data_IF_102393749082
#
_entry.id   IF_102393749082
#
_cell.length_a   1.000
_cell.length_b   1.000
_cell.length_c   1.000
_cell.angle_alpha   90.00
_cell.angle_beta   90.00
_cell.angle_gamma   90.00
#
_symmetry.space_group_name_H-M   'P 1'
#
loop_
_entity.id
_entity.type
_entity.pdbx_description
1 polymer ?
#
# COMPACT_ATOMS: atom_id res chain seq x y z
N UNK A 1 13.24 24.04 46.00
CA UNK A 1 13.63 23.41 44.84
C UNK A 1 14.91 23.11 44.61
N UNK A 2 14.61 21.14 44.64
CA UNK A 2 16.16 20.83 44.60
C UNK A 2 16.48 21.11 43.15
N UNK A 3 17.72 21.69 43.22
CA UNK A 3 18.69 21.76 42.06
C UNK A 3 19.01 20.34 41.64
N UNK A 4 18.91 19.61 40.51
CA UNK A 4 19.44 18.40 40.28
C UNK A 4 20.78 18.58 39.78
N UNK A 5 21.74 17.83 40.32
CA UNK A 5 23.01 18.02 40.51
C UNK A 5 23.70 17.24 38.86
N UNK A 6 23.43 18.10 37.78
CA UNK A 6 23.97 17.71 36.93
C UNK A 6 25.87 17.35 35.98
N UNK A 7 26.12 17.88 38.00
CA UNK A 7 27.83 18.15 37.76
C UNK A 7 28.81 17.14 37.98
N UNK A 8 27.97 16.07 37.93
CA UNK A 8 28.76 14.67 38.35
C UNK A 8 28.53 13.42 37.35
N UNK A 9 27.99 13.57 36.25
CA UNK A 9 27.70 12.91 35.33
C UNK A 9 29.22 12.50 34.31
N UNK A 10 30.14 11.84 34.30
CA UNK A 10 30.64 11.39 33.41
C UNK A 10 30.54 11.96 31.72
N UNK A 11 31.20 12.02 31.05
CA UNK A 11 30.78 13.34 29.86
C UNK A 11 30.36 11.75 28.41
N UNK A 12 30.87 10.38 28.82
CA UNK A 12 30.67 9.62 28.49
C UNK A 12 29.32 8.49 28.49
N UNK A 13 28.99 8.87 29.87
CA UNK A 13 27.85 8.44 30.47
C UNK A 13 26.68 9.22 30.12
N UNK A 14 26.61 10.60 29.76
CA UNK A 14 26.20 11.69 28.91
C UNK A 14 25.55 10.82 27.56
N UNK A 15 27.18 10.98 27.02
CA UNK A 15 26.74 10.60 25.24
C UNK A 15 26.46 9.17 25.12
N UNK A 16 26.38 8.12 26.22
CA UNK A 16 25.80 7.14 25.76
C UNK A 16 24.00 7.30 26.59
N UNK A 17 23.71 7.63 27.34
CA UNK A 17 22.38 8.31 27.51
C UNK A 17 21.48 9.33 26.06
N UNK A 18 22.54 9.65 25.54
CA UNK A 18 22.18 10.31 24.47
C UNK A 18 21.50 9.63 23.41
N UNK A 19 23.05 8.23 23.16
CA UNK A 19 22.56 7.25 22.00
C UNK A 19 21.64 6.59 22.44
N UNK A 20 21.46 6.08 23.60
CA UNK A 20 19.79 5.02 23.74
C UNK A 20 18.99 5.82 23.84
N UNK A 21 18.96 7.39 24.31
CA UNK A 21 17.81 7.53 23.60
C UNK A 21 17.45 8.29 22.07
N UNK A 22 18.16 8.49 20.96
CA UNK A 22 18.13 8.31 19.65
C UNK A 22 18.36 6.53 19.46
N UNK A 23 18.79 5.91 19.85
CA UNK A 23 18.50 4.16 19.44
C UNK A 23 16.99 4.09 19.88
N UNK A 24 16.17 4.51 21.07
CA UNK A 24 14.64 4.37 21.19
C UNK A 24 13.67 5.07 20.32
N UNK A 25 14.37 6.48 19.87
CA UNK A 25 13.97 7.20 18.82
C UNK A 25 13.76 6.91 17.46
N UNK A 26 14.72 6.30 16.86
CA UNK A 26 14.89 5.51 15.59
C UNK A 26 14.17 4.56 15.41
N UNK A 27 14.21 3.34 16.30
CA UNK A 27 13.45 2.09 16.65
C UNK A 27 12.04 2.35 16.81
N UNK A 28 11.97 3.49 17.70
CA UNK A 28 10.10 3.68 17.49
C UNK A 28 9.88 3.85 16.25
N UNK A 29 10.24 4.89 15.50
CA UNK A 29 10.36 5.30 13.67
C UNK A 29 9.99 4.16 13.25
N UNK A 30 11.31 3.40 12.98
CA UNK A 30 11.27 2.00 12.42
C UNK A 30 9.97 0.95 12.74
N UNK A 31 9.36 0.67 13.90
CA UNK A 31 8.23 0.05 13.99
C UNK A 31 7.01 0.72 13.20
N UNK A 32 6.67 2.13 13.64
CA UNK A 32 5.63 2.88 13.11
C UNK A 32 5.57 2.90 11.21
N UNK A 33 7.18 2.91 10.64
CA UNK A 33 6.99 2.79 9.33
C UNK A 33 6.44 0.92 9.15
N UNK A 34 7.18 0.01 9.92
CA UNK A 34 6.84 -1.22 9.38
C UNK A 34 4.98 -1.52 9.92
N UNK A 35 4.62 -0.86 10.82
CA UNK A 35 2.87 -1.09 11.39
C UNK A 35 2.17 -0.69 10.03
N UNK A 36 2.37 1.16 9.67
CA UNK A 36 1.67 1.24 8.29
C UNK A 36 2.42 0.67 7.21
N UNK A 37 3.45 0.61 6.91
CA UNK A 37 3.83 -0.52 5.87
C UNK A 37 2.44 -2.03 5.39
N UNK A 38 2.68 -2.73 6.77
CA UNK A 38 1.42 -3.34 7.01
C UNK A 38 0.39 -3.46 6.89
N UNK A 39 -0.14 -2.18 6.97
CA UNK A 39 -1.88 -1.73 6.55
C UNK A 39 -1.80 -1.11 5.43
N UNK A 40 -1.02 -0.56 4.60
CA UNK A 40 -0.43 -0.31 3.62
C UNK A 40 -0.60 -1.91 2.45
N UNK A 41 0.35 -3.04 2.66
CA UNK A 41 0.39 -3.67 1.99
C UNK A 41 -0.76 -4.47 2.11
N UNK A 42 -1.58 -4.90 3.45
CA UNK A 42 -2.74 -4.84 3.62
C UNK A 42 -4.23 -4.48 2.58
N UNK A 43 -4.19 -3.12 2.76
CA UNK A 43 -5.06 -2.53 1.75
C UNK A 43 -5.13 -2.71 0.11
N UNK A 44 -3.22 -2.89 -0.04
CA UNK A 44 -3.12 -3.44 -1.89
C UNK A 44 -3.85 -4.78 -2.02
N UNK A 45 -3.75 -5.67 -1.33
CA UNK A 45 -4.00 -7.06 -1.60
C UNK A 45 -5.50 -6.88 -1.01
N UNK A 46 -6.00 -6.08 -0.45
CA UNK A 46 -7.55 -6.24 -0.16
C UNK A 46 -8.59 -5.72 -1.85
N UNK A 47 -7.82 -4.44 -1.82
CA UNK A 47 -8.37 -3.93 -3.28
C UNK A 47 -8.39 -4.79 -4.17
N UNK A 48 -6.69 -5.77 -4.89
CA UNK A 48 -7.38 -6.77 -5.84
C UNK A 48 -7.70 -7.69 -5.44
N UNK A 49 -8.09 -7.80 -4.37
CA UNK A 49 -9.18 -9.24 -4.41
C UNK A 49 -10.34 -8.90 -4.68
N UNK A 50 -10.75 -7.57 -3.68
CA UNK A 50 -12.05 -7.22 -4.41
C UNK A 50 -12.17 -6.72 -5.56
N UNK A 51 -11.18 -6.47 -6.35
CA UNK A 51 -11.14 -5.96 -7.46
C UNK A 51 -11.45 -7.15 -8.33
N UNK A 52 -10.96 -8.51 -8.51
CA UNK A 52 -10.80 -9.63 -8.85
C UNK A 52 -12.47 -9.99 -8.36
N UNK A 53 -13.24 -10.11 -7.93
CA UNK A 53 -14.32 -10.50 -7.00
C UNK A 53 -15.17 -9.73 -7.61
N UNK A 54 -15.26 -8.42 -8.05
CA UNK A 54 -15.93 -7.16 -8.55
C UNK A 54 -16.39 -7.42 -10.08
N UNK A 55 -15.08 -8.08 -10.95
CA UNK A 55 -14.46 -8.16 -12.48
C UNK A 55 -14.93 -9.29 -12.49
N UNK A 56 -15.24 -10.52 -11.53
CA UNK A 56 -15.95 -11.26 -11.93
C UNK A 56 -17.37 -11.51 -12.08
N UNK A 57 -18.20 -10.86 -11.40
CA UNK A 57 -19.39 -10.49 -10.50
C UNK A 57 -19.67 -10.14 -12.12
N UNK A 58 -18.95 -8.98 -12.32
CA UNK A 58 -19.77 -7.77 -13.58
C UNK A 58 -19.59 -8.69 -14.97
N UNK A 59 -18.04 -9.62 -14.82
CA UNK A 59 -18.16 -10.14 -16.54
C UNK A 59 -19.31 -11.74 -16.29
N UNK A 60 -19.39 -12.00 -15.72
CA UNK A 60 -20.40 -12.98 -15.11
C UNK A 60 -21.93 -12.16 -15.75
N UNK A 61 -21.85 -11.17 -15.11
CA UNK A 61 -23.66 -10.36 -15.73
C UNK A 61 -23.69 -10.22 -17.14
N UNK A 62 -22.95 -9.68 -18.01
CA UNK A 62 -22.15 -9.30 -19.06
C UNK A 62 -22.26 -10.64 -19.95
N UNK A 63 -21.74 -11.99 -19.53
CA UNK A 63 -21.70 -13.18 -20.38
C UNK A 63 -23.59 -13.83 -20.65
N UNK A 64 -23.86 -13.67 -19.56
CA UNK A 64 -25.37 -13.75 -19.51
C UNK A 64 -25.83 -12.93 -20.30
N UNK A 65 -26.12 -11.71 -21.05
CA UNK A 65 -26.89 -11.03 -21.58
C UNK A 65 -26.18 -11.08 -22.80
N UNK A 66 -24.99 -11.65 -22.76
CA UNK A 66 -23.96 -12.01 -24.08
C UNK A 66 -25.08 -13.40 -24.63
N UNK A 67 -24.46 -13.81 -24.27
CA UNK A 67 -25.33 -15.45 -24.47
C UNK A 67 -26.76 -15.47 -24.70
N UNK A 68 -27.50 -14.76 -24.32
CA UNK A 68 -28.74 -14.70 -24.33
C UNK A 68 -29.16 -13.56 -25.83
N UNK A 69 -29.08 -12.42 -26.10
CA UNK A 69 -29.22 -11.56 -27.20
C UNK A 69 -28.93 -12.68 -28.34
N UNK A 70 -28.14 -13.24 -28.78
CA UNK A 70 -27.90 -14.31 -29.42
C UNK A 70 -28.38 -15.38 -29.80
N UNK A 71 -29.67 -15.59 -29.07
CA UNK A 71 -30.51 -16.54 -29.32
C UNK A 71 -31.57 -16.06 -30.22
N UNK A 72 -32.11 -17.56 -31.23
CA UNK A 72 -32.66 -17.68 -32.59
C UNK A 72 -34.25 -17.12 -31.70
N UNK A 73 -34.68 -17.89 -30.59
CA UNK A 73 -35.92 -17.58 -29.87
C UNK A 73 -36.02 -16.11 -29.21
N UNK A 74 -34.95 -15.61 -29.25
CA UNK A 74 -35.31 -14.01 -28.40
C UNK A 74 -35.71 -13.16 -29.68
N UNK A 75 -35.03 -13.07 -30.79
CA UNK A 75 -35.30 -12.84 -31.87
C UNK A 75 -36.62 -12.85 -32.59
N UNK A 76 -36.86 -13.87 -32.85
CA UNK A 76 -38.07 -15.00 -33.41
C UNK A 76 -39.16 -14.26 -32.10
N UNK A 77 -39.16 -14.11 -31.35
CA UNK A 77 -40.06 -13.72 -30.78
C UNK A 77 -40.37 -11.80 -30.54
N UNK A 78 -38.81 -11.31 -30.93
CA UNK A 78 -39.00 -9.96 -30.89
C UNK A 78 -39.41 -9.60 -32.58
N UNK A 79 -39.50 -10.21 -33.13
CA UNK A 79 -40.16 -9.91 -34.76
C UNK A 79 -41.50 -10.24 -34.87
N UNK A 80 -41.97 -10.68 -34.15
CA UNK A 80 -43.26 -11.08 -33.39
C UNK A 80 -44.04 -10.38 -32.62
N UNK A 81 -43.34 -9.05 -32.62
CA UNK A 81 -43.73 -8.04 -31.13
C UNK A 81 -44.01 -8.65 -29.82
N UNK A 82 -43.66 -10.11 -29.78
CA UNK A 82 -43.64 -10.25 -28.25
C UNK A 82 -42.61 -10.37 -27.48
N UNK A 83 -42.74 -9.21 -26.82
CA UNK A 83 -41.86 -8.61 -25.96
C UNK A 83 -41.97 -9.09 -24.54
N UNK A 84 -43.14 -9.54 -24.21
CA UNK A 84 -43.24 -10.49 -22.61
C UNK A 84 -42.71 -12.13 -22.92
N UNK A 85 -42.73 -13.11 -23.78
CA UNK A 85 -41.89 -14.05 -24.24
C UNK A 85 -40.48 -13.33 -24.24
N UNK A 86 -40.36 -12.48 -24.92
CA UNK A 86 -38.09 -11.79 -24.81
C UNK A 86 -38.32 -11.56 -23.67
N UNK A 87 -38.67 -11.04 -22.57
CA UNK A 87 -38.43 -10.59 -21.36
C UNK A 87 -38.13 -11.98 -20.42
N UNK A 88 -38.91 -13.03 -20.74
CA UNK A 88 -38.85 -14.42 -20.16
C UNK A 88 -37.81 -14.68 -20.61
N UNK A 89 -37.27 -14.89 -21.83
CA UNK A 89 -36.40 -15.65 -22.32
C UNK A 89 -35.07 -14.60 -21.62
N UNK A 90 -35.25 -13.65 -21.65
CA UNK A 90 -33.74 -12.99 -20.63
C UNK A 90 -33.77 -13.45 -19.05
N UNK A 91 -34.78 -13.62 -19.00
CA UNK A 91 -34.69 -13.23 -17.32
C UNK A 91 -34.59 -15.47 -16.90
N UNK A 92 -34.99 -16.22 -17.80
CA UNK A 92 -34.76 -17.45 -17.43
C UNK A 92 -33.96 -17.70 -16.97
N UNK A 93 -33.80 -18.64 -15.67
CA UNK A 93 -32.79 -18.83 -14.95
C UNK A 93 -31.39 -17.74 -14.53
N UNK A 94 -31.88 -16.68 -14.65
CA UNK A 94 -31.36 -15.19 -14.12
C UNK A 94 -31.63 -14.78 -12.86
N UNK A 95 -31.45 -15.05 -11.33
CA UNK A 95 -31.41 -14.35 -10.73
C UNK A 95 -30.85 -13.00 -10.66
N UNK A 96 -32.28 -12.25 -9.67
CA UNK A 96 -31.97 -11.03 -9.67
C UNK A 96 -32.20 -9.64 -10.76
N UNK A 97 -32.73 -10.24 -11.77
CA UNK A 97 -32.84 -9.29 -12.43
C UNK A 97 -34.08 -8.29 -12.40
N UNK A 98 -34.26 -6.91 -12.14
CA UNK A 98 -34.99 -6.47 -11.83
C UNK A 98 -36.47 -5.97 -12.59
N UNK A 99 -35.77 -5.88 -14.21
CA UNK A 99 -36.43 -4.94 -14.73
C UNK A 99 -35.70 -5.53 -16.33
N UNK A 100 -36.39 -5.34 -16.85
CA UNK A 100 -36.14 -5.90 -18.55
C UNK A 100 -36.63 -4.74 -19.36
N UNK A 101 -36.21 -4.06 -20.13
CA UNK A 101 -37.11 -2.92 -21.24
C UNK A 101 -36.28 -3.21 -22.44
N UNK A 102 -37.03 -2.43 -23.14
CA UNK A 102 -36.80 -2.65 -25.24
C UNK A 102 -36.64 -1.50 -25.39
N UNK A 103 -36.01 -1.16 -26.41
CA UNK A 103 -35.62 0.28 -26.66
C UNK A 103 -35.20 0.19 -28.28
N UNK A 104 -36.23 1.07 -29.30
CA UNK A 104 -35.91 1.22 -30.36
C UNK A 104 -34.39 1.83 -30.41
N UNK A 105 -33.74 1.18 -31.67
CA UNK A 105 -32.22 1.52 -32.29
C UNK A 105 -31.97 3.13 -32.10
N UNK A 106 -32.53 3.89 -32.64
CA UNK A 106 -32.34 4.99 -33.16
C UNK A 106 -32.41 5.79 -31.39
N UNK A 107 -32.50 5.17 -30.40
CA UNK A 107 -33.16 5.83 -29.28
C UNK A 107 -33.17 7.20 -29.09
N UNK A 108 -34.49 7.43 -30.23
CA UNK A 108 -35.37 8.73 -30.14
C UNK A 108 -36.11 9.07 -28.70
N UNK A 109 -36.39 8.39 -28.25
CA UNK A 109 -37.73 8.41 -26.98
C UNK A 109 -36.34 9.07 -25.84
N UNK A 110 -34.99 8.66 -25.81
CA UNK A 110 -34.26 8.85 -24.88
C UNK A 110 -33.35 9.83 -25.34
N UNK A 111 -33.45 10.97 -26.78
CA UNK A 111 -32.80 11.68 -26.93
C UNK A 111 -34.10 12.80 -26.82
N UNK A 112 -35.42 12.52 -26.99
CA UNK A 112 -36.58 13.48 -27.16
C UNK A 112 -36.63 14.20 -25.83
N UNK A 113 -36.20 12.97 -24.54
CA UNK A 113 -36.10 14.55 -22.87
C UNK A 113 -35.08 12.97 -21.85
N UNK A 114 -33.81 13.57 -22.06
CA UNK A 114 -32.20 12.84 -21.86
C UNK A 114 -32.58 12.60 -19.90
N UNK A 115 -33.52 13.44 -19.71
CA UNK A 115 -33.36 13.76 -18.20
C UNK A 115 -34.49 12.88 -17.38
N UNK A 116 -35.61 12.59 -17.93
CA UNK A 116 -36.59 12.12 -17.96
C UNK A 116 -36.13 10.74 -18.15
N UNK A 117 -35.40 10.46 -19.25
CA UNK A 117 -34.96 9.13 -19.76
C UNK A 117 -33.84 8.19 -18.81
N UNK A 118 -33.22 8.95 -18.34
CA UNK A 118 -31.93 9.24 -17.57
C UNK A 118 -30.69 8.78 -18.29
N UNK A 119 -29.70 9.77 -18.20
CA UNK A 119 -28.69 10.16 -18.81
C UNK A 119 -27.76 8.59 -19.21
N UNK A 120 -27.77 8.47 -18.04
CA UNK A 120 -26.47 6.98 -17.39
C UNK A 120 -27.31 5.66 -18.41
N UNK A 121 -28.49 5.56 -18.11
CA UNK A 121 -29.27 4.59 -19.20
C UNK A 121 -29.13 4.86 -20.49
N UNK A 122 -29.55 6.08 -21.16
CA UNK A 122 -28.97 6.51 -22.42
C UNK A 122 -27.56 5.72 -22.76
N UNK A 123 -26.78 6.63 -22.23
CA UNK A 123 -24.81 6.73 -22.38
C UNK A 123 -24.76 4.74 -22.56
N UNK A 124 -25.87 4.03 -21.49
CA UNK A 124 -25.08 2.62 -21.64
C UNK A 124 -26.01 1.82 -22.86
N UNK A 125 -26.83 2.23 -23.28
CA UNK A 125 -27.65 1.58 -24.47
C UNK A 125 -26.80 2.26 -25.93
N UNK A 126 -26.35 3.87 -25.81
CA UNK A 126 -25.80 3.89 -26.77
C UNK A 126 -23.87 3.31 -26.99
N UNK A 127 -23.57 3.33 -25.92
CA UNK A 127 -21.91 2.17 -25.93
C UNK A 127 -22.29 0.81 -26.31
N UNK A 128 -23.67 0.72 -26.13
CA UNK A 128 -23.70 -0.84 -26.19
C UNK A 128 -23.94 -1.05 -27.85
N UNK A 129 -24.46 -0.02 -28.56
CA UNK A 129 -25.17 0.11 -29.76
C UNK A 129 -23.40 0.11 -30.68
N UNK A 130 -23.06 1.25 -30.32
CA UNK A 130 -21.62 1.71 -31.03
C UNK A 130 -20.60 0.31 -30.80
N UNK A 131 -20.71 -0.03 -30.07
CA UNK A 131 -19.62 -1.54 -30.10
C UNK A 131 -20.42 -2.62 -30.52
N UNK A 132 -21.85 -2.59 -30.46
CA UNK A 132 -22.41 -3.46 -31.22
C UNK A 132 -21.97 -4.96 -30.16
N UNK A 133 -21.87 -4.43 -28.49
CA UNK A 133 -21.52 -5.90 -27.67
C UNK A 133 -22.19 -5.09 -26.24
N UNK A 134 -22.62 -7.09 -25.16
CA UNK A 134 -23.08 -5.96 -24.28
C UNK A 134 -22.37 -5.41 -23.68
N UNK A 135 -22.64 -3.81 -22.81
CA UNK A 135 -22.00 -2.93 -22.24
C UNK A 135 -22.51 -2.91 -20.41
N UNK A 136 -22.09 -2.74 -19.68
CA UNK A 136 -22.61 -1.93 -18.46
C UNK A 136 -22.08 -0.86 -17.67
N UNK A 137 -22.88 -0.38 -17.05
CA UNK A 137 -22.14 0.91 -15.92
C UNK A 137 -23.83 0.98 -15.23
N UNK A 138 -22.63 1.26 -13.80
CA UNK A 138 -23.84 2.05 -13.14
C UNK A 138 -24.47 3.46 -13.37
N UNK A 139 -25.85 3.45 -13.47
CA UNK A 139 -26.66 4.20 -13.28
C UNK A 139 -27.48 4.77 -12.21
N UNK A 140 -28.02 5.66 -12.44
CA UNK A 140 -29.47 6.21 -11.68
C UNK A 140 -30.61 5.60 -12.24
N UNK A 141 -31.04 4.74 -11.74
CA UNK A 141 -32.66 4.41 -12.28
C UNK A 141 -33.69 4.27 -11.58
N UNK A 142 -34.66 3.89 -11.13
CA UNK A 142 -35.64 3.53 -10.39
C UNK A 142 -35.54 3.98 -9.09
N UNK A 143 -34.91 5.28 -8.92
CA UNK A 143 -34.81 5.98 -8.08
C UNK A 143 -33.14 5.96 -7.30
N UNK A 144 -32.26 5.02 -7.71
CA UNK A 144 -31.24 5.06 -7.34
C UNK A 144 -30.33 4.65 -7.97
N UNK A 145 -28.50 3.76 -7.40
CA UNK A 145 -28.03 3.41 -8.35
C UNK A 145 -28.37 1.82 -8.69
N UNK A 146 -28.24 1.47 -9.98
CA UNK A 146 -28.40 0.12 -10.29
C UNK A 146 -27.03 -0.16 -11.32
N UNK A 147 -27.02 -1.49 -11.22
CA UNK A 147 -25.96 -1.98 -12.77
C UNK A 147 -27.40 -1.82 -13.71
N UNK A 148 -26.63 -1.43 -14.81
CA UNK A 148 -27.32 -1.29 -15.96
C UNK A 148 -26.52 -2.37 -16.86
N UNK A 149 -27.26 -3.35 -17.86
CA UNK A 149 -26.46 -3.63 -18.73
C UNK A 149 -27.39 -3.65 -20.28
N UNK A 150 -27.16 -3.14 -21.39
CA UNK A 150 -27.18 -2.82 -22.35
C UNK A 150 -26.76 -3.74 -23.77
N UNK A 151 -27.55 -4.29 -24.33
CA UNK A 151 -27.26 -4.98 -25.96
C UNK A 151 -27.38 -4.96 -26.98
N UNK A 152 -27.28 -4.76 -28.35
CA UNK A 152 -28.32 -4.86 -29.49
C UNK A 152 -28.81 -6.34 -29.21
N UNK A 153 -29.94 -6.28 -29.81
CA UNK A 153 -30.13 -7.56 -30.39
C UNK A 153 -30.19 -7.54 -32.07
N UNK A 154 -29.69 -8.74 -32.56
CA UNK A 154 -29.53 -8.48 -34.13
C UNK A 154 -30.36 -9.48 -34.90
N UNK A 155 -31.00 -9.32 -35.82
CA UNK A 155 -32.03 -9.99 -36.78
C UNK A 155 -31.66 -10.04 -38.42
N UNK A 156 -31.23 -10.76 -38.79
CA UNK A 156 -30.70 -10.86 -39.99
C UNK A 156 -29.34 -9.52 -40.34
N UNK A 157 -28.36 -9.18 -39.80
CA UNK A 157 -27.49 -9.20 -39.73
C UNK A 157 -27.67 -7.30 -39.11
N UNK A 158 -28.97 -6.92 -38.79
CA UNK A 158 -29.10 -5.49 -38.80
C UNK A 158 -29.72 -5.47 -37.13
N UNK A 159 -29.74 -4.73 -36.21
CA UNK A 159 -29.98 -4.53 -34.78
C UNK A 159 -31.86 -4.00 -34.94
N UNK A 160 -32.21 -5.08 -34.34
CA UNK A 160 -34.02 -4.98 -34.29
C UNK A 160 -34.33 -4.30 -33.05
N UNK A 161 -33.67 -4.34 -32.27
CA UNK A 161 -34.35 -3.75 -30.77
C UNK A 161 -32.40 -3.70 -29.50
N UNK A 162 -32.53 -2.39 -29.10
CA UNK A 162 -31.74 -2.64 -27.84
C UNK A 162 -32.66 -3.25 -26.46
N UNK A 163 -31.51 -4.39 -26.34
CA UNK A 163 -32.06 -4.99 -24.63
C UNK A 163 -31.44 -3.89 -23.75
N UNK A 164 -32.67 -3.72 -22.58
CA UNK A 164 -31.82 -3.00 -21.31
C UNK A 164 -32.45 -3.63 -20.06
N UNK A 165 -31.25 -4.29 -19.49
CA UNK A 165 -31.59 -5.55 -18.17
C UNK A 165 -30.92 -4.36 -16.96
N UNK A 166 -31.60 -4.42 -16.27
CA UNK A 166 -31.62 -3.62 -15.10
C UNK A 166 -31.19 -4.85 -13.77
N UNK A 167 -30.06 -4.99 -12.68
CA UNK A 167 -29.54 -5.43 -11.78
C UNK A 167 -29.61 -4.82 -10.15
N UNK A 168 -29.70 -5.27 -9.45
CA UNK A 168 -29.35 -5.05 -8.38
C UNK A 168 -28.21 -4.76 -7.73
N UNK A 169 -27.55 -3.08 -7.40
CA UNK A 169 -26.31 -2.80 -7.24
C UNK A 169 -25.12 -3.56 -6.38
N UNK A 170 -25.87 -4.54 -5.38
CA UNK A 170 -25.19 -5.46 -4.50
C UNK A 170 -24.74 -6.53 -5.35
N UNK A 171 -25.59 -6.73 -6.94
CA UNK A 171 -24.40 -7.71 -7.84
C UNK A 171 -22.88 -7.63 -7.46
N UNK A 172 -22.81 -5.81 -7.62
CA UNK A 172 -21.45 -5.11 -7.93
C UNK A 172 -20.46 -5.00 -6.62
N UNK A 173 -21.18 -4.97 -5.83
CA UNK A 173 -20.77 -3.93 -4.62
C UNK A 173 -21.22 -4.69 -3.18
N UNK A 174 -21.43 -6.14 -3.19
CA UNK A 174 -21.43 -7.09 -1.92
C UNK A 174 -20.04 -7.42 -1.92
N UNK A 175 -18.72 -7.57 -2.76
CA UNK A 175 -17.58 -8.09 -2.20
C UNK A 175 -17.18 -6.80 -1.46
N UNK A 176 -17.31 -5.35 -1.43
CA UNK A 176 -16.62 -4.43 -1.05
C UNK A 176 -17.36 -4.30 -0.19
N UNK A 177 -18.48 -4.88 0.31
CA UNK A 177 -19.57 -4.33 1.40
C UNK A 177 -19.11 -5.49 2.63
N UNK A 178 -19.00 -6.67 2.15
CA UNK A 178 -18.09 -7.91 3.20
C UNK A 178 -16.85 -7.78 3.05
N UNK A 179 -15.93 -7.02 2.89
CA UNK A 179 -14.40 -6.76 2.94
C UNK A 179 -14.04 -6.71 4.13
N UNK A 180 -13.53 -7.04 4.74
CA UNK A 180 -12.60 -6.88 6.04
C UNK A 180 -11.58 -5.83 6.24
N UNK A 181 -11.96 -4.72 6.04
CA UNK A 181 -11.63 -3.40 6.57
C UNK A 181 -10.93 -2.97 8.17
N UNK A 182 -9.72 -2.48 8.04
CA UNK A 182 -10.11 -1.76 9.45
C UNK A 182 -9.88 -0.14 9.28
N UNK A 183 -10.91 0.26 10.47
CA UNK A 183 -11.49 1.53 10.20
C UNK A 183 -10.21 2.64 9.85
N UNK A 184 -8.87 2.15 9.77
CA UNK A 184 -7.71 3.13 9.32
C UNK A 184 -7.40 3.23 7.62
N UNK A 185 -7.97 2.28 7.17
CA UNK A 185 -8.14 2.05 5.68
C UNK A 185 -9.12 2.72 4.97
N UNK A 186 -9.42 2.86 3.62
CA UNK A 186 -10.08 3.35 2.52
C UNK A 186 -10.76 1.80 1.56
N UNK A 187 -11.71 1.97 1.42
CA UNK A 187 -11.77 1.29 0.38
C UNK A 187 -13.49 1.69 -0.62
N UNK A 188 -13.44 1.88 -2.13
CA UNK A 188 -14.24 2.03 -2.81
C UNK A 188 -14.30 1.38 -3.89
N UNK A 189 -15.76 1.79 -4.62
CA UNK A 189 -16.01 1.67 -6.16
C UNK A 189 -16.17 2.54 -6.56
N UNK A 190 -15.45 3.30 -7.92
CA UNK A 190 -15.75 4.29 -8.08
C UNK A 190 -16.36 4.70 -9.26
N UNK A 191 -17.11 5.41 -10.17
CA UNK A 191 -17.30 5.43 -11.62
C UNK A 191 -17.00 6.71 -11.67
N UNK A 192 -16.14 6.89 -13.01
CA UNK A 192 -15.46 8.34 -12.87
C UNK A 192 -15.22 8.98 -11.88
N UNK A 193 -15.92 10.05 -11.62
CA UNK A 193 -15.91 11.10 -10.33
C UNK A 193 -16.61 10.74 -8.94
N UNK A 194 -17.43 9.99 -9.57
CA UNK A 194 -18.23 9.71 -8.37
C UNK A 194 -17.70 8.22 -7.66
N UNK A 195 -17.65 8.39 -6.53
CA UNK A 195 -17.98 6.82 -5.42
C UNK A 195 -19.64 6.35 -5.48
N UNK A 196 -19.39 5.13 -6.16
CA UNK A 196 -20.92 4.35 -5.56
C UNK A 196 -21.11 3.52 -4.76
N UNK A 197 -19.59 2.93 -4.04
CA UNK A 197 -20.08 2.98 -2.57
C UNK A 197 -18.62 3.20 -2.22
N UNK A 198 -18.39 3.40 -0.55
CA UNK A 198 -17.48 3.50 0.06
C UNK A 198 -17.31 3.23 0.93
N UNK A 199 -16.16 2.81 2.16
CA UNK A 199 -15.99 2.68 3.34
C UNK A 199 -14.49 2.67 3.94
N UNK A 200 -14.92 3.03 5.18
CA UNK A 200 -13.68 3.31 5.74
C UNK A 200 -13.09 4.79 5.87
N UNK A 201 -12.05 5.26 5.96
CA UNK A 201 -11.76 6.72 6.25
C UNK A 201 -11.84 7.42 5.15
N UNK A 202 -12.63 8.19 4.61
CA UNK A 202 -13.24 9.34 4.20
C UNK A 202 -11.63 10.41 3.70
N UNK A 203 -11.02 10.51 4.62
CA UNK A 203 -10.41 11.43 4.31
C UNK A 203 -8.64 10.97 3.95
N UNK A 204 -8.63 9.85 3.26
CA UNK A 204 -8.07 9.05 2.72
C UNK A 204 -8.61 8.50 0.83
N UNK A 205 -9.66 9.62 0.84
CA UNK A 205 -10.46 9.24 -0.17
C UNK A 205 -9.84 9.89 -1.76
N UNK A 206 -8.67 10.84 -1.24
CA UNK A 206 -7.93 11.80 -2.42
C UNK A 206 -6.44 11.38 -3.23
N UNK A 207 -5.96 10.11 -1.69
CA UNK A 207 -5.26 9.67 -2.00
C UNK A 207 -5.07 7.94 -2.85
N UNK A 208 -6.30 7.31 -2.83
CA UNK A 208 -6.54 6.20 -2.79
C UNK A 208 -6.58 5.55 -4.24
N UNK A 209 -6.47 6.68 -5.40
CA UNK A 209 -6.55 6.41 -7.04
C UNK A 209 -5.42 5.81 -7.45
N UNK A 210 -4.12 5.77 -6.33
CA UNK A 210 -2.82 5.02 -6.91
C UNK A 210 -2.83 4.06 -6.79
N UNK A 211 -2.64 3.01 -7.65
CA UNK A 211 -3.34 1.25 -8.22
C UNK A 211 -4.47 1.28 -8.27
N UNK A 212 -5.09 2.22 -8.42
CA UNK A 212 -6.45 1.36 -9.01
C UNK A 212 -6.94 0.16 -9.54
N UNK A 213 -7.90 -0.58 -9.32
CA UNK A 213 -8.36 -1.95 -10.39
C UNK A 213 -9.30 -1.51 -11.20
N UNK A 214 -9.16 -1.25 -12.65
CA UNK A 214 -10.09 -0.85 -13.36
C UNK A 214 -10.86 -2.63 -13.46
N UNK A 215 -12.53 -1.77 -13.54
CA UNK A 215 -12.93 -3.06 -14.12
C UNK A 215 -13.30 -2.90 -15.70
N UNK A 216 -12.59 -3.96 -16.53
CA UNK A 216 -12.77 -4.17 -17.65
C UNK A 216 -14.55 -3.84 -18.50
N UNK A 217 -14.03 -3.06 -19.67
CA UNK A 217 -15.17 -2.36 -20.81
C UNK A 217 -16.59 -1.47 -19.67
N UNK A 218 -15.86 -1.46 -18.51
CA UNK A 218 -16.58 0.30 -18.36
C UNK A 218 -15.56 1.60 -17.71
N UNK A 219 -16.25 2.35 -16.61
CA UNK A 219 -15.25 3.38 -16.50
C UNK A 219 -15.74 3.01 -14.98
N UNK A 220 -15.78 1.95 -14.34
CA UNK A 220 -15.78 1.12 -13.08
C UNK A 220 -14.05 1.07 -11.80
N UNK A 221 -13.79 1.27 -11.42
CA UNK A 221 -12.41 1.13 -10.65
C UNK A 221 -12.36 0.95 -9.20
N UNK A 222 -12.11 -0.24 -8.64
CA UNK A 222 -11.70 -0.34 -7.44
C UNK A 222 -10.45 0.38 -6.51
N UNK A 223 -10.73 1.32 -5.36
CA UNK A 223 -9.81 1.95 -5.14
C UNK A 223 -9.24 1.43 -3.67
N UNK A 224 -8.35 2.12 -3.17
CA UNK A 224 -7.94 1.91 -1.81
C UNK A 224 -6.74 2.76 -1.19
N UNK A 225 -6.07 3.56 -0.03
CA UNK A 225 -5.77 3.73 0.65
C UNK A 225 -5.59 3.21 2.19
N UNK A 226 -4.42 3.70 2.39
CA UNK A 226 -3.94 3.29 3.71
C UNK A 226 -3.00 4.79 4.20
N UNK A 227 -3.20 5.05 5.40
CA UNK A 227 -2.37 6.00 5.87
C UNK A 227 -0.59 6.08 5.45
N UNK A 228 -0.14 6.70 5.10
CA UNK A 228 1.26 7.10 4.80
C UNK A 228 1.59 7.51 5.74
N UNK A 229 3.32 6.72 6.64
CA UNK A 229 4.08 6.82 7.76
C UNK A 229 4.90 7.88 7.65
N UNK A 230 4.31 9.25 8.32
CA UNK A 230 5.23 10.69 8.33
C UNK A 230 6.43 10.48 8.35
N UNK A 231 7.54 9.32 8.46
CA UNK A 231 8.81 8.71 8.29
C UNK A 231 9.70 9.35 7.26
N UNK A 232 10.74 9.74 7.71
CA UNK A 232 11.57 10.28 6.83
C UNK A 232 12.19 9.38 5.90
N UNK A 233 12.47 8.18 6.40
CA UNK A 233 13.68 7.45 5.51
C UNK A 233 12.67 5.75 5.83
N UNK A 234 13.25 4.98 5.14
CA UNK A 234 12.64 2.96 5.60
C UNK A 234 12.60 2.69 6.75
N UNK A 235 12.06 1.49 6.88
CA UNK A 235 11.68 1.42 8.42
C UNK A 235 12.94 0.39 8.42
N UNK A 236 13.78 -0.20 7.45
CA UNK A 236 15.29 -0.95 7.59
C UNK A 236 16.37 0.43 7.94
N UNK A 237 16.02 1.30 6.93
CA UNK A 237 16.91 2.46 7.36
C UNK A 237 16.89 2.92 8.83
N UNK A 238 15.60 3.26 9.54
CA UNK A 238 15.87 3.20 10.67
C UNK A 238 15.94 2.48 12.14
N UNK A 239 15.81 1.03 11.52
CA UNK A 239 16.50 0.05 12.59
C UNK A 239 17.87 0.24 12.60
N UNK A 240 18.04 0.32 11.15
CA UNK A 240 20.48 0.47 10.87
C UNK A 240 20.36 1.52 12.16
N UNK A 241 20.21 2.78 11.72
CA UNK A 241 20.12 3.91 12.49
C UNK A 241 20.06 3.57 14.03
N UNK A 242 19.33 2.79 14.54
CA UNK A 242 18.84 2.30 15.61
C UNK A 242 19.78 1.27 16.75
N UNK A 243 20.16 0.23 15.64
CA UNK A 243 21.11 -0.48 16.26
C UNK A 243 22.54 0.21 16.12
N UNK A 244 22.77 1.01 14.98
CA UNK A 244 24.27 1.65 15.01
C UNK A 244 24.40 3.00 16.39
N UNK A 245 22.98 3.42 16.87
CA UNK A 245 23.03 4.15 18.67
C UNK A 245 23.59 3.39 19.33
N UNK A 246 22.95 2.23 19.34
CA UNK A 246 22.67 0.53 20.51
C UNK A 246 24.55 0.39 20.11
N UNK A 247 25.18 -0.01 19.73
CA UNK A 247 26.52 -0.08 19.51
C UNK A 247 27.34 0.83 20.07
N UNK A 248 27.45 2.14 19.98
CA UNK A 248 27.86 3.78 19.94
C UNK A 248 27.91 3.68 22.01
N UNK A 249 26.34 3.12 22.06
CA UNK A 249 26.33 3.09 23.75
C UNK A 249 26.79 2.02 24.25
N UNK A 250 26.24 0.88 23.79
CA UNK A 250 27.65 -0.12 24.48
C UNK A 250 29.23 0.06 24.89
N UNK A 251 29.78 0.91 23.18
CA UNK A 251 30.98 0.64 23.31
C UNK A 251 31.46 1.89 24.31
N UNK A 252 30.84 2.72 24.55
CA UNK A 252 30.89 3.94 25.60
C UNK A 252 30.66 3.23 26.69
N UNK A 253 29.78 2.40 27.23
CA UNK A 253 29.60 1.94 28.62
C UNK A 253 31.07 0.82 28.93
N UNK A 254 31.37 0.27 27.57
CA UNK A 254 32.10 -0.93 28.01
C UNK A 254 33.49 -0.76 28.03
N UNK A 255 33.81 0.80 27.20
CA UNK A 255 35.20 1.02 27.08
C UNK A 255 36.02 1.30 28.43
N UNK A 256 35.47 1.28 29.83
CA UNK A 256 36.14 1.26 31.15
C UNK A 256 36.57 -0.03 31.63
N UNK A 257 35.80 -1.03 30.85
CA UNK A 257 35.63 -2.48 31.25
C UNK A 257 36.94 -2.82 30.80
N UNK A 258 36.81 -2.65 28.97
CA UNK A 258 37.62 -3.20 28.40
C UNK A 258 39.10 -2.70 28.62
N UNK A 259 39.32 -1.31 28.86
CA UNK A 259 40.60 -0.82 29.23
C UNK A 259 41.16 -1.37 30.79
N UNK A 260 40.41 -1.95 31.39
CA UNK A 260 40.49 -2.67 32.73
C UNK A 260 41.23 -3.85 32.10
N UNK A 261 40.31 -4.73 31.14
CA UNK A 261 40.84 -5.92 31.22
C UNK A 261 41.90 -6.08 30.31
N UNK A 262 42.60 -4.78 29.43
CA UNK A 262 44.20 -4.61 28.98
C UNK A 262 44.71 -4.28 30.18
N UNK A 263 44.43 -3.63 31.28
CA UNK A 263 45.08 -3.43 32.61
C UNK A 263 45.07 -4.43 33.38
N UNK A 264 44.78 -5.40 33.55
CA UNK A 264 45.11 -6.97 34.26
C UNK A 264 46.66 -7.13 34.23
N UNK A 265 47.17 -6.69 35.44
CA UNK A 265 48.37 -6.69 35.78
C UNK A 265 49.54 -7.94 35.66
N UNK A 266 50.30 -7.29 34.66
CA UNK A 266 51.71 -8.34 34.85
C UNK A 266 52.56 -7.44 36.24
N UNK A 267 52.61 -8.73 37.12
CA UNK A 267 52.84 -8.11 38.13
C UNK A 267 54.18 -7.40 37.82
N UNK A 268 54.18 -5.70 38.92
CA UNK A 268 55.47 -5.63 39.04
C UNK A 268 56.91 -5.06 38.09
N UNK A 269 56.11 -4.53 37.33
CA UNK A 269 57.12 -3.60 36.62
C UNK A 269 57.31 -2.20 36.84
N UNK A 270 58.25 -1.46 37.22
CA UNK A 270 58.40 -0.40 37.91
C UNK A 270 57.31 0.55 37.13
N UNK A 271 57.28 1.76 37.39
CA UNK A 271 56.77 3.58 36.75
C UNK A 271 58.50 3.37 35.94
N UNK A 272 58.58 3.21 34.46
CA UNK A 272 59.59 4.22 34.29
C UNK A 272 58.60 5.18 33.66
N UNK A 273 58.74 6.25 34.04
CA UNK A 273 59.00 7.74 33.74
C UNK A 273 59.92 7.90 33.12
N UNK A 274 59.08 7.85 31.98
CA UNK A 274 59.87 8.31 30.27
C UNK A 274 60.45 10.15 31.02
N UNK A 275 61.24 9.96 31.38
CA UNK A 275 61.68 11.59 32.15
C UNK A 275 63.14 11.45 32.57
N UNK A 276 64.32 10.57 32.51
CA UNK A 276 65.58 10.41 32.58
C UNK A 276 66.59 9.41 32.96
N UNK A 277 66.73 9.20 32.05
CA UNK A 277 67.71 7.84 31.49
C UNK A 277 69.55 8.40 32.84
N UNK A 278 70.06 7.17 33.35
CA UNK A 278 70.87 7.57 33.75
C UNK A 278 71.77 8.73 33.76
N UNK A 279 72.37 9.21 34.75
CA UNK A 279 73.25 10.51 34.41
C UNK A 279 74.81 10.19 34.55
N UNK A 280 75.68 10.76 33.74
CA UNK A 280 76.94 10.09 33.75
C UNK A 280 77.62 9.99 34.57
N UNK A 281 77.08 10.91 35.67
CA UNK A 281 77.45 10.84 36.91
C UNK A 281 77.51 9.59 38.27
N UNK A 282 76.23 9.21 38.07
CA UNK A 282 75.55 7.77 38.57
C UNK A 282 75.78 6.51 37.77
N UNK A 283 77.04 6.62 36.58
CA UNK A 283 77.35 5.18 36.05
C UNK A 283 79.21 5.51 36.46
N UNK A 284 79.24 6.78 36.84
CA UNK A 284 81.15 6.94 37.26
C UNK A 284 80.98 6.37 38.86
N UNK A 285 79.73 6.56 39.72
CA UNK A 285 79.35 5.79 41.23
C UNK A 285 79.16 4.47 41.02
N UNK A 286 78.48 4.02 40.24
CA UNK A 286 78.56 2.61 39.88
C UNK A 286 79.74 1.47 39.92
N UNK A 287 80.55 2.09 39.52
CA UNK A 287 81.82 1.18 39.53
C UNK A 287 81.81 0.97 37.85
N UNK A 288 80.86 1.43 36.99
CA UNK A 288 81.08 0.37 35.80
C UNK A 288 81.75 1.18 34.36
N UNK A 289 82.52 2.19 35.11
CA UNK A 289 83.67 2.85 34.27
C UNK A 289 84.94 1.88 34.11
N UNK A 290 85.76 1.34 33.53
CA UNK A 290 86.93 0.27 34.00
C UNK A 290 87.53 1.63 32.96
N UNK A 291 89.26 1.77 33.02
CA UNK A 291 89.88 2.68 32.22
C UNK A 291 90.74 1.48 31.31
N UNK A 292 90.55 2.10 29.69
CA UNK A 292 91.45 1.61 28.79
C UNK A 292 92.92 1.26 29.56
N UNK A 293 93.61 -0.11 29.39
CA UNK A 293 95.05 -0.36 29.85
C UNK A 293 95.79 0.27 29.34
N UNK A 294 97.18 0.54 29.31
CA UNK A 294 97.84 1.50 28.74
C UNK A 294 98.86 0.75 27.84
N UNK A 295 99.08 0.88 26.27
CA UNK A 295 99.79 0.09 25.36
C UNK A 295 101.22 0.11 25.84
N UNK A 296 101.79 -0.96 25.92
CA UNK A 296 103.17 -1.37 26.03
C UNK A 296 104.39 -0.31 24.96
N UNK A 297 105.07 0.76 25.41
CA UNK A 297 105.91 1.69 25.01
C UNK A 297 107.02 0.79 25.21
N UNK A 298 108.01 0.24 24.23
CA UNK A 298 109.32 -0.22 24.73
C UNK A 298 109.92 0.57 23.73
N UNK A 299 111.20 1.11 23.74
CA UNK A 299 111.93 1.82 23.49
C UNK A 299 113.48 1.43 23.73
N UNK A 300 114.31 0.77 22.60
CA UNK A 300 115.33 0.43 22.78
C UNK A 300 116.17 -0.29 21.17
#
# INVERSE_FOLDING_TARGET
>A
MKKLAINSIKPAWALAALALLAAAWFGWNGWQATASGQLQAGSDSLRASVGTQATAALQSAVEQLESRRVKIALATALQRDDTEAASKLITDGWSGVEAVEWHDPGLETGYADPKAFGYGKLGVLELALQDNATRAAVVMDAGGPRLALAAPVLADGRVLTLAYVRLPLETLTAPIEAAALTDKTYLALRQGRHSVVERGDAALANGAEFGAVKLPGTQLRVVSAAPVSDGASSAMTEFLLSGLCLVVAAGLVLQPRLKGLRRRPAGEAAEEDAGAGPTLAELQSAGKLQPPEPAPTTAA
#
